data_IF_355461288459
#
_entry.id   IF_355461288459
#
_cell.length_a   1.000
_cell.length_b   1.000
_cell.length_c   1.000
_cell.angle_alpha   90.00
_cell.angle_beta   90.00
_cell.angle_gamma   90.00
#
_symmetry.space_group_name_H-M   'P 1'
#
loop_
_entity.id
_entity.type
_entity.pdbx_description
1 polymer ?
#
# COMPACT_ATOMS: atom_id res chain seq x y z
N UNK A 1 16.86 9.50 2.03
CA UNK A 1 16.77 8.28 3.07
C UNK A 1 16.35 8.79 4.11
N UNK A 2 15.21 8.16 4.82
CA UNK A 2 14.99 8.57 6.39
C UNK A 2 16.13 7.87 7.28
N UNK A 3 16.89 9.01 8.01
CA UNK A 3 17.64 8.93 9.08
C UNK A 3 17.60 9.71 10.45
N UNK A 4 17.50 8.71 11.53
CA UNK A 4 18.44 7.89 11.72
C UNK A 4 17.43 6.57 10.93
N UNK A 5 17.94 5.65 10.49
CA UNK A 5 17.78 3.88 10.22
C UNK A 5 16.64 3.55 11.44
N UNK A 6 15.48 2.75 11.00
CA UNK A 6 15.03 1.97 12.17
C UNK A 6 16.34 0.77 12.45
N UNK A 7 16.74 0.28 13.64
CA UNK A 7 17.97 -0.50 13.81
C UNK A 7 16.80 -1.89 14.96
N UNK A 8 17.25 -2.44 14.22
CA UNK A 8 16.26 -4.16 14.99
C UNK A 8 17.63 -5.06 15.19
N UNK A 9 16.91 -6.08 15.32
CA UNK A 9 17.63 -7.43 16.07
C UNK A 9 18.07 -8.22 15.04
N UNK A 10 19.19 -8.63 15.05
CA UNK A 10 19.91 -9.34 13.92
C UNK A 10 18.92 -10.63 13.75
N UNK A 11 18.09 -11.07 14.58
CA UNK A 11 17.50 -12.60 14.93
C UNK A 11 15.78 -11.58 13.63
N UNK A 12 15.49 -10.56 14.59
CA UNK A 12 14.72 -9.87 13.89
C UNK A 12 14.23 -9.59 12.23
N UNK A 13 15.51 -9.13 12.14
CA UNK A 13 15.65 -8.80 10.78
C UNK A 13 15.69 -10.15 9.86
N UNK A 14 16.62 -11.60 9.96
CA UNK A 14 16.54 -12.33 9.25
C UNK A 14 15.04 -13.14 9.33
N UNK A 15 14.42 -12.91 10.39
CA UNK A 15 12.88 -13.67 10.61
C UNK A 15 11.69 -12.32 9.65
N UNK A 16 12.07 -10.96 9.59
CA UNK A 16 11.35 -10.69 8.80
C UNK A 16 11.82 -10.59 7.29
N UNK A 17 12.92 -10.70 6.86
CA UNK A 17 13.84 -11.42 5.97
C UNK A 17 13.57 -12.82 4.93
N UNK A 18 12.99 -13.75 5.85
CA UNK A 18 12.33 -15.21 5.53
C UNK A 18 10.50 -15.05 5.43
N UNK A 19 10.59 -14.03 6.35
CA UNK A 19 8.44 -13.87 5.75
C UNK A 19 8.57 -12.86 4.62
N UNK A 20 9.16 -12.21 4.16
CA UNK A 20 9.31 -11.51 2.69
C UNK A 20 9.58 -12.33 1.76
N UNK A 21 10.80 -13.60 1.86
CA UNK A 21 10.80 -14.91 0.98
C UNK A 21 9.49 -15.78 0.87
N UNK A 22 9.47 -15.86 2.17
CA UNK A 22 7.42 -16.98 1.66
C UNK A 22 6.71 -16.21 1.19
N UNK A 23 6.73 -14.79 0.91
CA UNK A 23 5.44 -14.00 0.09
C UNK A 23 5.77 -13.85 -1.10
N UNK A 24 7.18 -13.93 -1.34
CA UNK A 24 7.46 -13.62 -2.83
C UNK A 24 7.54 -15.50 -3.93
N UNK A 25 7.78 -16.44 -2.94
CA UNK A 25 7.39 -17.55 -3.45
C UNK A 25 5.72 -17.60 -4.13
N UNK A 26 5.00 -17.71 -2.71
CA UNK A 26 3.52 -17.17 -2.56
C UNK A 26 3.20 -16.88 -3.74
N UNK A 27 3.88 -15.23 -4.15
CA UNK A 27 3.47 -14.74 -5.57
C UNK A 27 4.03 -15.44 -6.65
N UNK A 28 5.12 -15.66 -6.85
CA UNK A 28 5.63 -16.44 -7.93
C UNK A 28 4.41 -18.17 -8.15
N UNK A 29 4.09 -18.29 -7.10
CA UNK A 29 2.98 -19.60 -7.26
C UNK A 29 1.27 -19.17 -7.61
N UNK A 30 1.09 -18.22 -7.21
CA UNK A 30 0.04 -17.37 -7.98
C UNK A 30 0.06 -16.99 -9.34
N UNK A 31 0.81 -16.44 -9.74
CA UNK A 31 1.33 -16.17 -11.10
C UNK A 31 1.18 -17.44 -12.09
N UNK A 32 1.57 -18.58 -11.28
CA UNK A 32 1.99 -19.58 -11.79
C UNK A 32 0.50 -20.60 -12.22
N UNK A 33 0.03 -20.08 -11.31
CA UNK A 33 -1.37 -20.81 -11.01
C UNK A 33 -2.26 -20.03 -11.75
N UNK A 34 -2.16 -18.88 -12.75
CA UNK A 34 -2.98 -18.11 -13.44
C UNK A 34 -2.78 -18.65 -14.92
N UNK A 35 -1.24 -19.00 -14.90
CA UNK A 35 -0.87 -19.05 -16.49
C UNK A 35 -1.57 -20.63 -16.81
N UNK A 36 -1.71 -21.95 -15.48
CA UNK A 36 -2.25 -22.63 -16.51
C UNK A 36 -3.57 -22.43 -17.06
N UNK A 37 -4.05 -21.23 -17.04
CA UNK A 37 -5.60 -21.06 -17.63
C UNK A 37 -4.88 -20.02 -19.23
N UNK A 38 -3.78 -19.62 -19.38
CA UNK A 38 -3.73 -18.94 -20.18
C UNK A 38 -3.77 -19.81 -21.85
N UNK A 39 -4.11 -19.30 -22.82
CA UNK A 39 -4.15 -20.13 -23.84
C UNK A 39 -3.85 -18.88 -25.36
N UNK A 40 -3.76 -19.67 -26.32
CA UNK A 40 -3.24 -18.81 -27.69
C UNK A 40 -4.30 -17.69 -28.15
N UNK A 41 -5.77 -17.68 -28.14
CA UNK A 41 -6.64 -17.35 -28.77
C UNK A 41 -7.03 -15.96 -27.68
N UNK A 42 -7.41 -16.14 -26.69
CA UNK A 42 -8.46 -14.99 -25.63
C UNK A 42 -7.36 -14.25 -24.82
N UNK A 43 -6.74 -15.29 -23.97
CA UNK A 43 -6.37 -15.57 -22.90
C UNK A 43 -4.65 -15.48 -22.82
N UNK A 44 -4.06 -14.15 -24.22
CA UNK A 44 -2.90 -14.59 -24.19
C UNK A 44 -1.92 -13.76 -23.20
N UNK A 45 -0.90 -13.60 -23.95
CA UNK A 45 0.26 -12.73 -23.35
C UNK A 45 -0.14 -11.44 -23.26
N UNK A 46 -0.65 -11.00 -23.90
CA UNK A 46 -1.11 -9.32 -24.74
C UNK A 46 -2.54 -8.85 -23.12
N UNK A 47 -3.25 -9.87 -23.74
CA UNK A 47 -4.86 -10.10 -22.56
C UNK A 47 -4.36 -9.78 -21.21
N UNK A 48 -2.94 -11.36 -20.81
CA UNK A 48 -2.85 -11.21 -19.04
C UNK A 48 -2.11 -9.48 -18.71
N UNK A 49 -1.74 -8.68 -19.74
CA UNK A 49 -0.48 -7.58 -19.57
C UNK A 49 -1.78 -6.37 -19.50
N UNK A 50 -2.79 -6.50 -20.06
CA UNK A 50 -3.62 -5.54 -19.70
C UNK A 50 -4.74 -5.71 -19.14
N UNK A 51 -5.07 -6.72 -18.55
CA UNK A 51 -5.24 -7.36 -17.44
C UNK A 51 -5.08 -6.76 -16.17
N UNK A 52 -3.53 -7.09 -15.92
CA UNK A 52 -2.85 -6.06 -15.07
C UNK A 52 -3.03 -5.18 -14.81
N UNK A 53 -2.29 -4.33 -15.89
CA UNK A 53 -2.56 -2.98 -15.91
C UNK A 53 -3.99 -2.15 -15.40
N UNK A 54 -4.76 -2.63 -16.10
CA UNK A 54 -6.10 -2.41 -15.57
C UNK A 54 -6.40 -2.33 -14.01
N UNK A 55 -6.29 -3.53 -13.48
CA UNK A 55 -5.83 -3.90 -12.05
C UNK A 55 -5.20 -2.96 -11.14
N UNK A 56 -4.43 -2.31 -11.81
CA UNK A 56 -3.21 -1.26 -11.25
C UNK A 56 -3.75 0.15 -11.44
N UNK A 57 -4.82 0.43 -12.02
CA UNK A 57 -4.84 2.10 -12.00
C UNK A 57 -5.50 2.79 -11.46
N UNK A 58 -6.03 2.16 -10.09
CA UNK A 58 -6.06 2.86 -9.39
C UNK A 58 -4.84 3.64 -8.63
N UNK A 59 -3.85 1.99 -8.52
CA UNK A 59 -2.71 2.20 -7.71
C UNK A 59 -1.70 3.55 -8.98
N UNK A 60 -1.62 3.46 -9.99
CA UNK A 60 -0.94 4.27 -10.96
C UNK A 60 -0.76 5.70 -10.60
N UNK A 61 -1.59 6.35 -8.77
CA UNK A 61 -0.62 7.32 -9.06
C UNK A 61 0.01 7.67 -7.65
N UNK A 62 0.93 8.08 -7.51
CA UNK A 62 2.17 7.93 -6.11
C UNK A 62 1.84 8.51 -5.00
N UNK A 63 0.20 9.24 -5.14
CA UNK A 63 -0.02 9.52 -3.40
C UNK A 63 -1.19 8.55 -3.03
N UNK A 64 -2.02 7.52 -4.21
CA UNK A 64 -2.87 6.60 -3.68
C UNK A 64 -1.78 5.30 -2.81
N UNK A 65 -0.78 5.10 -3.12
CA UNK A 65 0.05 4.30 -2.80
C UNK A 65 0.85 4.53 -0.84
N UNK A 66 1.13 5.99 -1.07
CA UNK A 66 1.49 6.98 -0.09
C UNK A 66 0.11 6.92 1.01
N UNK A 67 -1.35 7.50 0.50
CA UNK A 67 -2.23 7.36 1.52
C UNK A 67 -2.44 6.03 2.10
N UNK A 68 -2.77 4.59 1.11
CA UNK A 68 -3.01 3.52 1.78
C UNK A 68 -1.68 2.95 2.80
N UNK A 69 -0.47 3.62 2.52
CA UNK A 69 0.16 2.93 3.45
C UNK A 69 0.23 4.20 4.83
N UNK A 70 -0.19 5.14 4.44
CA UNK A 70 -0.13 5.92 5.80
C UNK A 70 -1.24 5.51 6.66
N UNK A 71 -2.40 5.04 5.70
CA UNK A 71 -3.62 4.85 6.89
C UNK A 71 -3.49 3.04 7.65
N UNK A 72 -2.93 2.54 6.80
CA UNK A 72 -2.03 1.40 7.27
C UNK A 72 -1.89 1.16 8.68
N UNK A 73 -0.64 2.17 8.17
CA UNK A 73 0.22 2.15 9.85
C UNK A 73 -0.31 2.99 10.58
N UNK A 74 -0.94 3.81 10.29
CA UNK A 74 -1.58 4.84 11.36
C UNK A 74 -2.78 4.83 11.73
N UNK A 75 -3.87 4.53 11.10
CA UNK A 75 -4.98 3.87 11.31
C UNK A 75 -6.03 4.99 10.64
N UNK A 76 -7.33 5.30 11.23
CA UNK A 76 -8.18 6.62 10.90
C UNK A 76 -7.15 8.17 11.20
N UNK A 77 -7.59 8.77 10.37
CA UNK A 77 -6.74 10.12 10.43
C UNK A 77 -7.58 11.37 9.73
N UNK A 78 -7.41 12.41 10.39
CA UNK A 78 -7.89 13.98 9.88
C UNK A 78 -7.29 14.29 8.25
N UNK A 79 -7.92 15.12 7.69
CA UNK A 79 -6.92 15.61 6.34
C UNK A 79 -5.38 16.29 6.38
N UNK A 80 -5.66 17.00 8.08
CA UNK A 80 -4.73 17.59 8.29
C UNK A 80 -3.17 16.77 9.01
N UNK A 81 -3.55 15.90 9.42
CA UNK A 81 -3.28 14.53 10.17
C UNK A 81 -2.39 14.09 9.10
N UNK A 82 -3.32 13.36 7.77
CA UNK A 82 -2.42 12.59 6.83
C UNK A 82 -1.43 13.76 5.90
N UNK A 83 -2.09 14.74 5.73
CA UNK A 83 -1.10 16.02 5.12
C UNK A 83 0.02 15.81 5.80
N UNK A 84 0.39 15.84 7.05
CA UNK A 84 1.81 16.65 7.82
C UNK A 84 1.91 14.83 7.96
N UNK A 85 1.79 13.94 7.73
CA UNK A 85 2.25 12.18 7.11
C UNK A 85 3.05 11.96 6.14
N UNK A 86 2.43 12.80 5.10
CA UNK A 86 2.50 12.89 3.46
C UNK A 86 3.08 13.84 3.23
N UNK A 87 4.42 14.53 3.64
CA UNK A 87 4.98 15.45 3.27
C UNK A 87 5.50 15.08 1.60
N UNK A 88 5.14 16.83 1.21
CA UNK A 88 5.41 16.90 -0.06
C UNK A 88 3.57 17.34 -0.64
N UNK A 89 2.94 16.46 -0.01
CA UNK A 89 1.78 16.64 -0.57
C UNK A 89 0.38 18.20 -0.71
N UNK A 90 0.32 18.94 -1.88
CA UNK A 90 -0.63 19.61 -1.70
C UNK A 90 -2.04 19.43 -1.35
N UNK A 91 -2.78 20.38 -0.83
CA UNK A 91 -3.97 20.30 -0.18
C UNK A 91 -4.86 19.95 -1.14
N UNK A 92 -4.99 20.50 -2.51
CA UNK A 92 -5.12 20.15 -3.56
C UNK A 92 -5.28 18.82 -3.80
N UNK A 93 -3.89 17.92 -4.01
CA UNK A 93 -3.75 16.85 -4.40
C UNK A 93 -4.66 15.64 -3.06
N UNK A 94 -4.14 16.32 -2.08
CA UNK A 94 -4.78 15.47 -1.31
C UNK A 94 -6.23 15.09 -1.57
N UNK A 95 -7.26 16.55 -1.15
CA UNK A 95 -8.42 15.95 -1.35
C UNK A 95 -8.76 15.52 -2.88
N UNK A 96 -8.15 15.38 -3.82
CA UNK A 96 -8.41 14.94 -5.22
C UNK A 96 -8.19 13.19 -4.83
N UNK A 97 -7.16 12.95 -4.27
CA UNK A 97 -6.59 11.60 -3.82
C UNK A 97 -7.35 11.16 -2.66
N UNK A 98 -8.20 11.73 -2.07
CA UNK A 98 -9.15 11.19 -1.01
C UNK A 98 -10.43 10.84 -1.77
N UNK A 99 -10.71 11.73 -1.94
CA UNK A 99 -11.60 11.46 -3.38
C UNK A 99 -11.89 10.28 -3.98
N UNK A 100 -10.87 10.29 -4.95
CA UNK A 100 -10.57 9.17 -5.68
C UNK A 100 -10.75 7.61 -5.00
N UNK A 101 -9.93 7.50 -3.99
CA UNK A 101 -9.43 6.53 -3.12
C UNK A 101 -11.10 6.06 -2.74
N UNK A 102 -11.91 6.96 -2.09
CA UNK A 102 -12.97 7.03 -1.79
C UNK A 102 -14.28 6.38 -3.19
N UNK A 103 -14.07 7.04 -4.00
CA UNK A 103 -15.23 6.53 -5.37
C UNK A 103 -14.42 5.11 -5.71
N UNK A 104 -13.06 4.55 -5.18
CA UNK A 104 -12.29 3.41 -5.59
C UNK A 104 -12.74 2.29 -4.89
N UNK A 105 -13.30 2.94 -3.33
CA UNK A 105 -13.89 2.02 -2.30
C UNK A 105 -12.98 1.28 -1.25
N UNK A 106 -11.23 1.95 -1.45
CA UNK A 106 -10.19 1.64 -0.93
C UNK A 106 -10.35 2.28 1.01
N UNK A 107 -10.91 3.76 0.79
CA UNK A 107 -11.22 4.71 1.97
C UNK A 107 -12.38 4.62 2.22
N UNK A 108 -12.54 4.65 3.37
CA UNK A 108 -14.34 5.60 3.67
C UNK A 108 -13.63 6.90 4.62
N UNK A 109 -14.64 8.01 4.03
CA UNK A 109 -14.66 9.21 4.73
C UNK A 109 -15.77 9.15 5.74
N UNK A 110 -15.13 9.33 7.66
CA UNK A 110 -15.82 9.15 8.27
C UNK A 110 -16.39 10.73 8.46
N UNK A 111 -18.03 11.36 9.08
CA UNK A 111 -18.06 12.05 9.50
C UNK A 111 -18.89 12.30 10.71
N UNK A 112 -18.37 12.38 11.54
CA UNK A 112 -19.28 12.55 13.38
C UNK A 112 -19.78 14.23 13.28
N UNK A 113 -21.24 13.87 13.54
CA UNK A 113 -21.76 14.79 13.73
C UNK A 113 -21.14 15.66 15.38
N UNK A 114 -21.31 17.13 15.20
CA UNK A 114 -21.85 17.66 17.14
C UNK A 114 -20.32 19.22 16.59
N UNK A 115 -20.34 20.01 17.97
CA UNK A 115 -19.73 20.83 17.88
C UNK A 115 -18.15 20.71 18.40
N UNK A 116 -16.90 20.53 17.70
CA UNK A 116 -17.08 20.51 16.43
C UNK A 116 -17.15 19.29 15.54
N UNK A 117 -17.87 19.50 14.41
CA UNK A 117 -18.08 18.34 13.10
C UNK A 117 -16.36 17.99 12.62
N UNK A 118 -16.49 16.82 12.91
CA UNK A 118 -14.95 15.97 12.78
C UNK A 118 -15.46 15.18 11.39
N UNK A 119 -14.41 15.11 10.39
CA UNK A 119 -13.89 14.11 9.96
C UNK A 119 -12.72 13.56 9.40
N UNK A 120 -12.70 12.42 9.54
CA UNK A 120 -11.70 11.31 9.27
C UNK A 120 -11.48 11.05 8.05
N UNK A 121 -10.56 9.96 7.65
CA UNK A 121 -10.88 8.69 6.55
C UNK A 121 -9.73 7.55 7.24
N UNK A 122 -10.57 6.33 6.98
CA UNK A 122 -9.94 5.23 7.41
C UNK A 122 -9.79 4.65 6.10
N UNK A 123 -9.25 3.10 6.46
CA UNK A 123 -9.47 2.16 5.31
C UNK A 123 -10.65 1.55 5.21
N UNK A 124 -11.01 1.05 4.22
CA UNK A 124 -11.87 0.18 3.90
C UNK A 124 -11.70 -1.35 4.55
N UNK A 125 -12.59 -2.26 4.43
CA UNK A 125 -12.17 -4.33 4.01
C UNK A 125 -11.22 -4.26 3.01
N UNK A 126 -11.44 -3.35 1.38
CA UNK A 126 -11.01 -3.66 0.94
C UNK A 126 -9.28 -3.40 0.90
N UNK A 127 -9.68 -1.64 1.13
CA UNK A 127 -8.77 -1.06 1.33
C UNK A 127 -7.41 -1.53 2.62
N UNK A 128 -7.93 -2.30 3.05
CA UNK A 128 -7.29 -2.90 4.37
C UNK A 128 -6.49 -4.32 3.77
N UNK A 129 -7.40 -4.85 2.81
CA UNK A 129 -6.51 -5.99 1.78
C UNK A 129 -5.47 -5.72 1.28
N UNK A 130 -5.48 -4.44 0.70
CA UNK A 130 -4.61 -4.06 -0.48
C UNK A 130 -3.32 -3.72 0.43
N UNK A 131 -3.64 -3.15 1.93
CA UNK A 131 -2.62 -2.56 2.69
C UNK A 131 -1.91 -3.70 3.14
N UNK A 132 -2.09 -4.95 3.83
CA UNK A 132 -1.70 -6.40 3.37
C UNK A 132 -1.04 -6.24 2.66
N UNK A 133 -1.30 -6.51 1.50
CA UNK A 133 -0.49 -6.85 -0.05
C UNK A 133 0.31 -6.42 0.07
N UNK A 134 0.45 -4.67 0.40
CA UNK A 134 1.50 -3.71 0.06
C UNK A 134 2.62 -3.83 1.37
N UNK A 135 2.43 -4.02 2.35
CA UNK A 135 2.71 -4.26 3.48
C UNK A 135 4.78 -5.03 3.61
N UNK A 136 4.39 -6.26 2.78
CA UNK A 136 5.44 -7.12 2.49
C UNK A 136 6.77 -6.38 1.56
N UNK A 137 5.68 -5.51 0.44
CA UNK A 137 6.74 -4.75 -0.10
C UNK A 137 7.77 -3.31 -0.05
N UNK A 138 6.55 -3.06 1.21
CA UNK A 138 6.80 -1.73 1.80
C UNK A 138 8.13 -2.23 2.57
N UNK A 139 8.08 -3.42 3.49
CA UNK A 139 9.40 -3.84 4.18
C UNK A 139 10.45 -4.07 3.37
N UNK A 140 10.60 -4.59 2.54
CA UNK A 140 11.40 -5.05 1.64
C UNK A 140 12.55 -3.59 0.86
N UNK A 141 11.58 -2.89 0.67
CA UNK A 141 12.11 -1.69 0.17
C UNK A 141 12.67 -0.73 1.74
N UNK A 142 12.12 -0.62 2.41
CA UNK A 142 12.85 0.19 3.52
C UNK A 142 14.12 -0.64 4.11
N UNK A 143 13.98 -2.03 4.24
CA UNK A 143 15.24 -2.51 4.19
C UNK A 143 16.24 -2.45 3.30
N UNK A 144 15.93 -2.48 1.86
CA UNK A 144 16.87 -2.36 0.66
C UNK A 144 17.39 -1.12 0.71
N UNK A 145 16.43 0.00 1.35
CA UNK A 145 16.67 1.75 1.14
C UNK A 145 17.30 1.92 2.49
N UNK A 146 18.24 0.86 3.05
CA UNK A 146 18.47 1.09 4.35
C UNK A 146 17.92 2.11 5.68
N UNK A 147 16.94 2.12 5.60
CA UNK A 147 15.57 2.33 6.62
C UNK A 147 16.23 1.80 7.49
N UNK A 148 15.73 0.28 7.53
CA UNK A 148 15.67 -1.07 8.43
C UNK A 148 17.29 -1.52 8.64
N UNK A 149 18.13 -1.64 9.44
CA UNK A 149 19.46 -2.29 9.61
C UNK A 149 19.76 -3.10 11.18
N UNK A 150 20.60 -3.74 10.85
CA UNK A 150 20.01 -4.85 11.87
C UNK A 150 21.31 -3.91 12.99
N UNK A 151 20.84 -4.05 14.34
CA UNK A 151 21.85 -3.63 15.77
C UNK A 151 23.04 -4.50 15.36
N UNK A 152 24.15 -3.41 15.36
CA UNK A 152 25.77 -3.76 15.65
C UNK A 152 26.05 -4.73 16.52
#
# INVERSE_FOLDING_TARGET
>A
MVNPPMRVSKQDLEHIEKSINSVYEMGAQIRKSLEEYSDDEIHDTAWEVQAGVEALGVFGSRWTIEILAALYVAGERRFNELRHLLNGISSRTLSDKLRACTESGLIERIVVDGPPVRVSYRLTEHGLVCGRLLGPLVAYMKIRNGAVEADV
#
